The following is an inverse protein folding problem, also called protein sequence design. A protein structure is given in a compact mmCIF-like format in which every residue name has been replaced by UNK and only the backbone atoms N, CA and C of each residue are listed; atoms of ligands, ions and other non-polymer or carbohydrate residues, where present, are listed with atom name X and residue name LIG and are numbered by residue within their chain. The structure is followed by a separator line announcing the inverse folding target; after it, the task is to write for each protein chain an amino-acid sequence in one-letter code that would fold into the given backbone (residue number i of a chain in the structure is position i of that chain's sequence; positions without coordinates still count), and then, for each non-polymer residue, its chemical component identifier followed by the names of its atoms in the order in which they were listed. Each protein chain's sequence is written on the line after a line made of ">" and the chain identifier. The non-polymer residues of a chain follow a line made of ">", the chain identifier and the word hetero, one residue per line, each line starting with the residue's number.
data_IF_842989804434
#
_entry.id   IF_842989804434
#
_cell.length_a   1.000
_cell.length_b   1.000
_cell.length_c   1.000
_cell.angle_alpha   90.00
_cell.angle_beta   90.00
_cell.angle_gamma   90.00
#
_symmetry.space_group_name_H-M   'P 1'
#
loop_
_entity.id
_entity.type
_entity.pdbx_description
1 polymer ?
#
# COMPACT_ATOMS: atom_id res chain seq x y z
N UNK A 1 26.53 -60.27 -36.05
CA UNK A 1 25.91 -61.69 -36.40
C UNK A 1 27.31 -62.44 -35.16
N UNK A 2 26.36 -63.16 -33.85
CA UNK A 2 25.17 -63.90 -33.95
C UNK A 2 24.32 -64.18 -32.32
N UNK A 3 23.41 -64.15 -31.98
CA UNK A 3 22.95 -64.69 -31.12
C UNK A 3 23.78 -65.59 -29.11
N UNK A 4 22.84 -65.64 -28.11
CA UNK A 4 21.76 -65.53 -27.66
C UNK A 4 21.35 -65.70 -26.10
N UNK A 5 21.61 -64.82 -25.36
CA UNK A 5 20.87 -65.61 -24.07
C UNK A 5 20.89 -67.32 -23.45
N UNK A 6 20.16 -66.99 -22.17
CA UNK A 6 19.36 -66.33 -20.97
C UNK A 6 19.42 -66.84 -19.24
N UNK A 7 19.09 -66.37 -18.38
CA UNK A 7 18.39 -66.65 -17.60
C UNK A 7 17.70 -64.94 -16.16
N UNK A 8 16.73 -65.19 -16.08
CA UNK A 8 15.28 -65.51 -15.66
C UNK A 8 16.01 -66.48 -14.10
N UNK A 9 15.69 -66.24 -13.33
CA UNK A 9 14.64 -65.75 -12.09
C UNK A 9 15.72 -65.16 -10.98
N UNK A 10 14.84 -64.38 -10.13
CA UNK A 10 13.54 -65.12 -9.17
C UNK A 10 13.63 -63.12 -8.14
N UNK A 11 12.32 -62.20 -8.45
CA UNK A 11 11.16 -62.54 -7.43
C UNK A 11 11.70 -62.00 -6.22
N UNK A 12 11.23 -60.39 -5.87
CA UNK A 12 11.03 -59.54 -4.84
C UNK A 12 10.04 -58.47 -5.30
N UNK A 13 8.74 -59.11 -4.95
CA UNK A 13 7.58 -58.36 -5.44
C UNK A 13 7.69 -57.26 -4.18
N UNK A 14 8.24 -55.65 -4.11
CA UNK A 14 8.23 -54.63 -3.25
C UNK A 14 7.10 -53.95 -2.98
N UNK A 15 5.86 -54.91 -2.26
CA UNK A 15 4.71 -53.84 -2.15
C UNK A 15 4.52 -52.22 -2.27
N UNK A 16 3.71 -52.09 -3.25
CA UNK A 16 3.09 -50.45 -3.83
C UNK A 16 3.03 -50.23 -1.79
N UNK A 17 3.59 -49.21 -1.82
CA UNK A 17 3.51 -48.35 -0.54
C UNK A 17 3.19 -46.43 -1.00
N UNK A 18 2.42 -46.04 -1.97
CA UNK A 18 1.85 -44.80 -1.32
C UNK A 18 2.38 -43.95 -1.56
N UNK A 19 2.58 -43.66 -2.83
CA UNK A 19 2.66 -41.95 -3.30
C UNK A 19 2.23 -41.22 -2.97
N UNK A 20 2.74 -40.72 -1.42
CA UNK A 20 2.49 -39.65 -1.08
C UNK A 20 3.97 -38.64 -1.27
N UNK A 21 4.19 -38.04 -2.48
CA UNK A 21 5.23 -37.19 -2.38
C UNK A 21 4.81 -35.63 -2.60
N UNK A 22 4.49 -35.12 -1.23
CA UNK A 22 4.28 -34.25 -0.53
C UNK A 22 5.16 -33.18 -2.07
N UNK A 23 4.71 -32.31 -2.60
CA UNK A 23 5.31 -31.23 -3.57
C UNK A 23 6.79 -30.79 -2.38
N UNK A 24 7.75 -30.44 -3.13
CA UNK A 24 9.16 -29.65 -2.18
C UNK A 24 8.48 -28.70 -1.56
N UNK A 25 8.58 -28.58 -0.41
CA UNK A 25 7.96 -27.05 0.21
C UNK A 25 9.22 -25.96 -0.50
N UNK A 26 8.97 -25.30 -1.37
CA UNK A 26 10.06 -24.24 -2.00
C UNK A 26 10.08 -23.39 -0.49
N UNK A 27 11.20 -23.41 -0.18
CA UNK A 27 11.70 -21.93 0.67
C UNK A 27 11.12 -21.13 0.07
N UNK A 28 9.84 -20.52 0.82
CA UNK A 28 9.10 -19.04 0.83
C UNK A 28 9.94 -18.63 1.29
N UNK A 29 10.73 -17.73 0.73
CA UNK A 29 11.36 -16.56 1.09
C UNK A 29 10.83 -15.78 1.13
N UNK A 30 10.02 -15.12 2.61
CA UNK A 30 9.09 -14.25 2.50
C UNK A 30 9.63 -12.89 1.94
N UNK A 31 9.71 -12.82 0.57
CA UNK A 31 9.69 -11.48 0.73
C UNK A 31 8.37 -10.60 1.08
N UNK A 32 8.65 -10.21 2.32
CA UNK A 32 8.44 -8.63 3.12
C UNK A 32 8.49 -8.26 2.22
N UNK A 33 7.72 -7.99 0.88
CA UNK A 33 7.11 -6.95 0.37
C UNK A 33 6.46 -5.78 1.33
N UNK A 34 7.37 -4.78 2.48
CA UNK A 34 6.46 -3.96 3.00
C UNK A 34 5.51 -3.75 2.36
N UNK A 35 4.04 -4.29 2.81
CA UNK A 35 2.76 -4.03 2.22
C UNK A 35 2.10 -3.28 3.34
N UNK A 36 2.57 -1.94 3.64
CA UNK A 36 1.94 -1.42 4.51
C UNK A 36 0.77 -1.56 3.02
N UNK A 37 -1.00 -1.13 3.51
CA UNK A 37 -1.66 -1.33 2.71
C UNK A 37 -1.82 0.42 2.06
N UNK A 38 -2.42 0.55 1.32
CA UNK A 38 -2.14 2.21 0.78
C UNK A 38 -3.78 2.86 1.89
N UNK A 39 -4.48 1.96 2.38
CA UNK A 39 -5.39 2.15 3.32
C UNK A 39 -5.48 1.24 4.54
N UNK A 40 -4.91 1.58 5.52
CA UNK A 40 -5.83 0.92 6.76
C UNK A 40 -7.15 1.01 7.01
N UNK A 41 -8.32 -0.09 6.83
CA UNK A 41 -9.22 -0.35 6.80
C UNK A 41 -9.61 -0.02 8.60
N UNK A 42 -8.54 -0.88 9.57
CA UNK A 42 -9.02 -0.87 11.16
C UNK A 42 -9.30 1.35 11.41
N UNK A 43 -8.52 1.60 10.71
CA UNK A 43 -8.30 3.14 11.72
C UNK A 43 -9.88 4.03 11.05
N UNK A 44 -10.25 3.38 9.72
CA UNK A 44 -11.87 3.65 9.55
C UNK A 44 -12.63 3.38 10.25
N UNK A 45 -12.75 1.63 10.91
CA UNK A 45 -13.42 1.15 11.68
C UNK A 45 -13.29 2.07 13.19
N UNK A 46 -12.41 2.03 13.62
CA UNK A 46 -12.20 3.45 14.81
C UNK A 46 -12.73 4.59 14.60
N UNK A 47 -12.67 5.33 13.26
CA UNK A 47 -13.48 6.64 13.13
C UNK A 47 -14.65 6.44 13.32
N UNK A 48 -15.76 5.01 12.36
CA UNK A 48 -16.83 4.91 13.09
C UNK A 48 -17.01 4.63 14.18
N UNK A 49 -16.62 3.97 15.14
CA UNK A 49 -16.84 4.04 16.51
C UNK A 49 -16.54 5.38 17.15
N UNK A 50 -15.56 6.11 17.09
CA UNK A 50 -15.54 7.50 17.35
C UNK A 50 -16.47 8.53 17.08
N UNK A 51 -17.30 8.07 16.32
CA UNK A 51 -18.13 9.35 15.68
C UNK A 51 -19.63 8.33 15.77
N UNK A 52 -19.60 7.24 16.53
CA UNK A 52 -20.93 6.82 16.47
C UNK A 52 -21.85 6.96 15.64
N UNK A 53 -21.46 6.76 14.26
CA UNK A 53 -21.82 6.85 13.12
C UNK A 53 -20.86 6.48 11.99
N UNK A 54 -21.46 5.39 11.64
CA UNK A 54 -20.69 4.81 10.27
C UNK A 54 -21.23 5.75 8.92
N UNK A 55 -22.35 7.00 9.23
CA UNK A 55 -22.82 7.36 7.83
C UNK A 55 -21.92 8.94 7.78
N UNK A 56 -21.35 8.93 9.31
CA UNK A 56 -20.66 10.59 9.88
C UNK A 56 -18.77 10.28 8.94
N UNK A 57 -18.57 8.99 9.29
CA UNK A 57 -17.11 8.03 9.11
C UNK A 57 -17.11 8.13 7.08
N UNK A 58 -17.77 8.00 6.92
CA UNK A 58 -18.48 7.88 5.24
C UNK A 58 -18.60 9.20 4.70
N UNK A 59 -19.24 10.56 5.06
CA UNK A 59 -19.11 11.90 4.91
C UNK A 59 -17.70 12.53 4.88
N UNK A 60 -17.01 11.75 5.91
CA UNK A 60 -15.82 12.07 6.08
C UNK A 60 -14.63 12.10 5.10
N UNK A 61 -14.67 10.69 4.74
CA UNK A 61 -13.87 9.67 3.51
C UNK A 61 -14.25 10.59 2.49
N UNK A 62 -15.54 11.08 1.76
CA UNK A 62 -16.22 11.80 0.51
C UNK A 62 -15.81 12.86 0.77
N UNK A 63 -15.09 13.37 1.61
CA UNK A 63 -15.09 14.81 1.69
C UNK A 63 -13.63 15.00 1.31
N UNK A 64 -12.88 14.22 2.45
CA UNK A 64 -11.69 14.02 1.71
C UNK A 64 -11.05 13.42 0.57
N UNK A 65 -11.87 13.10 0.18
CA UNK A 65 -11.63 12.78 -1.51
C UNK A 65 -12.27 13.38 -2.42
N UNK A 66 -13.30 14.09 -1.82
CA UNK A 66 -13.80 15.50 -3.12
C UNK A 66 -12.69 16.37 -2.78
N UNK A 67 -11.39 16.78 -2.15
CA UNK A 67 -10.78 17.97 -2.26
C UNK A 67 -9.33 17.39 -2.43
N UNK A 68 -8.98 16.25 -2.65
CA UNK A 68 -7.76 15.68 -2.83
C UNK A 68 -6.86 16.53 -4.44
N UNK A 69 -7.71 17.18 -5.36
CA UNK A 69 -7.15 17.61 -6.61
C UNK A 69 -6.34 18.94 -5.60
N UNK A 70 -7.51 20.01 -4.96
CA UNK A 70 -6.83 20.87 -4.76
C UNK A 70 -5.78 21.24 -3.74
N UNK A 71 -5.66 19.65 -2.87
CA UNK A 71 -4.81 19.62 -1.74
C UNK A 71 -3.44 19.04 -2.41
N UNK A 72 -3.42 18.68 -3.93
CA UNK A 72 -2.38 17.82 -4.69
C UNK A 72 -1.75 19.22 -5.38
N UNK A 73 -2.22 20.33 -5.68
CA UNK A 73 -1.97 21.59 -6.44
C UNK A 73 -1.75 22.34 -5.13
N UNK A 74 -2.20 22.71 -4.66
CA UNK A 74 -1.60 23.56 -3.06
C UNK A 74 -0.26 23.21 -2.90
N UNK A 75 0.16 21.74 -2.70
CA UNK A 75 1.65 21.25 -2.24
C UNK A 75 2.38 20.99 -3.61
N UNK A 76 2.13 21.06 -4.50
CA UNK A 76 2.67 20.99 -5.91
C UNK A 76 3.17 22.61 -6.05
N UNK A 77 2.10 23.81 -5.82
CA UNK A 77 2.61 25.25 -6.36
C UNK A 77 2.69 25.55 -5.56
N UNK A 78 2.84 25.55 -3.83
CA UNK A 78 3.85 26.55 -2.86
C UNK A 78 5.55 25.54 -3.35
N UNK A 79 5.80 23.94 -3.50
CA UNK A 79 7.04 24.39 -3.32
C UNK A 79 7.64 24.55 -4.77
N UNK A 80 7.04 24.34 -5.77
CA UNK A 80 7.42 24.77 -7.11
C UNK A 80 7.98 26.33 -6.81
N UNK A 81 7.13 26.87 -6.26
CA UNK A 81 7.29 28.69 -5.73
C UNK A 81 8.42 28.90 -4.79
N UNK A 82 9.07 27.61 -4.19
CA UNK A 82 10.16 27.41 -2.60
C UNK A 82 9.91 28.00 -1.67
N UNK A 83 8.27 28.35 -1.89
CA UNK A 83 7.48 29.11 -0.18
C UNK A 83 7.30 27.73 0.55
N UNK A 84 9.08 28.02 1.39
CA UNK A 84 9.08 26.61 2.40
C UNK A 84 7.77 26.39 3.33
N UNK A 85 7.57 28.00 3.77
CA UNK A 85 6.45 28.38 4.74
C UNK A 85 5.29 27.53 4.38
N UNK A 86 4.41 27.82 3.34
CA UNK A 86 3.25 27.56 2.97
C UNK A 86 3.14 25.98 2.28
N UNK A 87 4.69 25.06 2.06
CA UNK A 87 4.81 24.05 1.24
C UNK A 87 4.68 23.25 2.55
N UNK A 88 5.23 23.81 4.08
CA UNK A 88 5.15 22.73 5.14
C UNK A 88 3.93 23.24 5.80
N UNK A 89 2.97 24.17 5.58
CA UNK A 89 1.47 24.39 6.04
C UNK A 89 0.87 22.86 5.28
N UNK A 90 0.97 23.25 3.75
CA UNK A 90 0.10 22.22 2.96
C UNK A 90 0.22 20.93 3.47
N UNK A 91 1.59 20.37 3.56
CA UNK A 91 2.44 18.92 3.67
C UNK A 91 1.78 18.51 5.49
N UNK A 92 1.55 19.26 5.77
CA UNK A 92 0.99 18.83 7.67
C UNK A 92 -0.40 18.64 7.06
N UNK A 93 -1.19 19.59 6.40
CA UNK A 93 -2.64 19.26 6.73
C UNK A 93 -2.59 18.46 5.67
N UNK A 94 -2.08 17.78 4.96
CA UNK A 94 -2.30 16.57 4.30
C UNK A 94 -2.14 15.36 4.87
N UNK A 95 -0.70 15.64 5.84
CA UNK A 95 -0.48 14.17 7.01
C UNK A 95 -1.47 13.82 7.49
N UNK A 96 -1.74 14.67 8.30
CA UNK A 96 -2.70 14.86 9.64
C UNK A 96 -4.32 14.14 8.89
N UNK A 97 -4.79 14.60 8.09
CA UNK A 97 -5.89 14.22 7.11
C UNK A 97 -5.86 13.27 6.78
N UNK A 98 -4.51 13.00 6.52
CA UNK A 98 -4.54 11.52 5.63
C UNK A 98 -4.39 10.24 6.97
N UNK A 99 -3.92 10.87 8.18
CA UNK A 99 -4.02 9.85 9.43
C UNK A 99 -5.22 9.62 9.35
N UNK A 100 -6.77 10.48 9.70
CA UNK A 100 -7.96 10.15 10.25
C UNK A 100 -8.33 9.35 9.31
N UNK A 101 -8.27 9.23 7.84
CA UNK A 101 -8.45 8.46 7.02
C UNK A 101 -7.99 6.98 6.64
N UNK A 102 -6.62 7.03 7.95
CA UNK A 102 -5.82 5.67 7.61
C UNK A 102 -4.79 5.53 6.41
N UNK A 103 -4.84 6.36 5.30
CA UNK A 103 -3.83 6.67 4.51
C UNK A 103 -2.27 6.02 4.63
N UNK A 104 -1.79 5.69 5.44
CA UNK A 104 -0.53 4.64 5.65
C UNK A 104 0.57 5.39 4.85
N UNK A 105 0.59 4.69 3.23
CA UNK A 105 1.81 5.27 2.51
C UNK A 105 1.42 6.64 2.00
N UNK A 106 0.45 7.38 2.09
CA UNK A 106 0.62 8.84 1.76
C UNK A 106 0.63 9.18 3.12
N UNK A 107 0.46 9.15 4.24
CA UNK A 107 1.08 9.54 5.69
C UNK A 107 2.60 9.49 5.75
N UNK A 108 3.03 8.29 5.54
CA UNK A 108 4.70 8.02 5.15
C UNK A 108 5.48 8.77 4.00
N UNK A 109 4.92 9.56 2.96
CA UNK A 109 5.64 10.21 2.13
C UNK A 109 5.28 11.50 2.40
N UNK A 110 4.43 12.13 2.80
CA UNK A 110 4.34 13.03 3.33
C UNK A 110 4.91 13.72 5.07
N UNK A 111 5.24 12.95 5.39
CA UNK A 111 6.59 13.03 6.67
C UNK A 111 7.95 12.87 5.77
N UNK A 112 7.68 12.39 4.88
CA UNK A 112 8.84 12.09 4.38
C UNK A 112 9.70 13.54 3.32
N UNK A 113 8.27 13.96 2.48
CA UNK A 113 8.08 15.50 2.36
C UNK A 113 8.57 16.94 3.41
N UNK A 114 8.06 16.58 4.51
CA UNK A 114 8.42 16.98 5.94
C UNK A 114 9.82 17.42 6.09
N UNK A 115 10.29 16.08 6.59
CA UNK A 115 11.71 16.62 6.99
C UNK A 115 12.29 17.33 5.43
N UNK A 116 12.38 16.97 4.34
CA UNK A 116 12.62 17.26 3.18
C UNK A 116 12.62 18.62 3.46
N UNK A 117 11.63 19.65 3.74
CA UNK A 117 11.19 20.89 3.55
C UNK A 117 11.35 21.51 5.02
N UNK A 118 11.61 20.79 6.23
CA UNK A 118 12.63 21.38 7.53
C UNK A 118 13.82 21.50 7.59
N UNK A 119 14.65 20.71 6.04
CA UNK A 119 16.01 20.85 6.29
C UNK A 119 16.55 21.66 4.67
N UNK A 120 15.02 22.33 4.34
CA UNK A 120 15.31 23.61 2.83
C UNK A 120 15.68 22.48 1.93
N UNK A 121 15.70 21.15 1.79
CA UNK A 121 15.51 20.63 0.37
C UNK A 121 14.73 20.70 -0.18
N UNK A 122 14.77 22.24 -1.25
CA UNK A 122 13.39 21.75 -2.21
C UNK A 122 13.15 21.35 -3.29
N UNK A 123 14.36 21.24 -3.52
CA UNK A 123 14.48 20.52 -5.25
C UNK A 123 14.41 18.84 -4.82
N UNK A 124 14.75 18.40 -3.60
CA UNK A 124 14.22 17.01 -3.47
C UNK A 124 12.89 16.86 -3.11
N UNK A 125 12.34 17.36 -2.27
CA UNK A 125 10.59 18.18 -2.41
C UNK A 125 10.27 17.96 -3.85
N UNK A 126 10.64 18.85 -4.76
CA UNK A 126 9.95 18.82 -5.72
C UNK A 126 10.15 17.21 -6.36
N UNK A 127 11.57 16.44 -6.34
CA UNK A 127 11.19 15.45 -7.14
C UNK A 127 10.63 13.86 -6.36
N UNK A 128 10.21 14.64 -5.20
CA UNK A 128 9.16 13.58 -4.53
C UNK A 128 7.93 14.18 -5.01
N UNK A 129 7.63 15.21 -5.07
CA UNK A 129 5.95 15.18 -5.62
C UNK A 129 5.43 14.50 -6.82
N UNK A 130 5.77 13.36 -7.84
CA UNK A 130 5.17 12.89 -8.59
C UNK A 130 5.00 11.46 -7.70
N UNK A 131 5.50 11.36 -6.56
CA UNK A 131 5.57 9.88 -5.97
C UNK A 131 4.00 10.06 -4.96
N UNK A 132 4.01 11.48 -4.31
CA UNK A 132 3.17 11.80 -3.81
C UNK A 132 1.74 11.67 -4.30
N UNK A 133 1.57 12.59 -5.61
CA UNK A 133 0.94 12.32 -6.39
C UNK A 133 0.62 11.13 -7.03
N UNK A 134 1.18 10.20 -7.60
CA UNK A 134 0.92 8.27 -7.68
C UNK A 134 -0.12 7.81 -6.55
N UNK A 135 0.67 8.37 -5.31
CA UNK A 135 0.32 7.22 -4.38
C UNK A 135 -1.58 8.27 -3.84
N UNK A 136 -1.42 9.68 -3.79
CA UNK A 136 -2.59 10.08 -3.38
C UNK A 136 -4.11 9.85 -4.35
N UNK A 137 -3.26 9.31 -5.71
CA UNK A 137 -4.65 9.18 -6.74
C UNK A 137 -5.09 7.71 -5.93
N UNK A 138 -4.14 6.76 -5.88
CA UNK A 138 -4.43 5.30 -5.96
C UNK A 138 -4.94 5.48 -4.22
N UNK A 139 -4.77 5.74 -3.49
CA UNK A 139 -5.62 6.34 -1.97
C UNK A 139 -6.68 6.62 -2.41
N UNK A 140 -7.11 7.84 -3.02
CA UNK A 140 -8.31 8.17 -3.29
C UNK A 140 -9.25 6.92 -3.77
N UNK A 141 -8.74 6.29 -5.00
CA UNK A 141 -9.60 5.08 -5.63
C UNK A 141 -9.63 4.03 -4.59
N UNK A 142 -8.47 3.46 -3.59
CA UNK A 142 -9.07 3.13 -2.83
C UNK A 142 -10.24 3.18 -1.56
N UNK A 143 -10.07 4.63 -1.11
CA UNK A 143 -11.17 4.92 -0.29
C UNK A 143 -12.43 4.54 -1.28
N UNK A 144 -12.51 5.31 -2.48
CA UNK A 144 -13.77 5.00 -3.06
C UNK A 144 -14.47 3.63 -2.71
N UNK A 145 -13.68 2.89 -3.28
CA UNK A 145 -13.85 1.29 -3.20
C UNK A 145 -14.20 0.93 -1.76
N UNK A 146 -13.75 1.24 -1.02
CA UNK A 146 -14.35 0.69 0.52
C UNK A 146 -14.98 1.17 1.17
N UNK A 147 -15.38 2.45 0.81
CA UNK A 147 -16.53 3.16 1.38
C UNK A 147 -17.83 4.11 0.59
N UNK A 148 -17.85 3.76 -0.52
CA UNK A 148 -18.72 4.09 -1.62
C UNK A 148 -19.43 3.54 -2.46
N UNK A 149 -18.89 1.84 -2.43
CA UNK A 149 -19.65 0.17 -2.56
C UNK A 149 -20.43 -0.24 -1.56
N UNK A 150 -20.23 0.62 -0.35
CA UNK A 150 -21.10 -0.44 1.00
C UNK A 150 -22.28 -0.10 0.88
N UNK A 151 -23.25 -0.53 0.73
CA UNK A 151 -24.57 -0.53 0.35
C UNK A 151 -25.26 0.41 2.04
#
# INVERSE_FOLDING_TARGET
>A
MALSRPSADDDDAESLRAVGAEPPRAPGGSYRVDRTPLVDPNVLHDLEDQLDSPAAARAFVRDYVAVWDERDLKISSAIARRNQAASLDAVLSLKITSTMVGATQLVTLASALEELLREGKLEEAEAALPHVHRCGTRTMRELRLLHLNKP
#
